data_IF_190152427897
#
_entry.id   IF_190152427897
#
_cell.length_a   1.000
_cell.length_b   1.000
_cell.length_c   1.000
_cell.angle_alpha   90.00
_cell.angle_beta   90.00
_cell.angle_gamma   90.00
#
_symmetry.space_group_name_H-M   'P 1'
#
loop_
_entity.id
_entity.type
_entity.pdbx_description
1 polymer ?
#
# COMPACT_ATOMS: atom_id res chain seq x y z
N UNK A 1 3.06 -17.11 3.50
CA UNK A 1 1.87 -15.92 3.09
C UNK A 1 0.80 -16.25 3.97
N UNK A 2 0.84 -14.54 4.34
CA UNK A 2 -0.67 -15.26 5.14
C UNK A 2 -1.98 -15.07 4.35
N UNK A 3 -3.14 -15.96 4.56
CA UNK A 3 -4.37 -15.93 4.38
C UNK A 3 -5.44 -15.55 5.55
N UNK A 4 -6.65 -14.85 5.14
CA UNK A 4 -7.57 -14.42 6.05
C UNK A 4 -8.74 -14.43 5.11
N UNK A 5 -10.26 -14.79 5.82
CA UNK A 5 -11.21 -15.05 5.30
C UNK A 5 -11.89 -13.64 5.00
N UNK A 6 -12.31 -13.73 3.65
CA UNK A 6 -13.02 -12.26 3.37
C UNK A 6 -14.33 -12.38 2.52
N UNK A 7 -15.37 -11.62 2.89
CA UNK A 7 -16.42 -11.62 1.97
C UNK A 7 -16.31 -10.81 1.05
N UNK A 8 -17.10 -10.55 -0.21
CA UNK A 8 -17.20 -9.82 -1.28
C UNK A 8 -18.30 -8.90 -1.33
N UNK A 9 -17.97 -7.75 -1.02
CA UNK A 9 -19.01 -7.23 -1.18
C UNK A 9 -19.52 -6.02 -2.49
N UNK A 10 -18.79 -6.50 -3.16
CA UNK A 10 -18.44 -5.87 -4.53
C UNK A 10 -17.91 -5.92 -5.52
N UNK A 11 -18.01 -6.34 -6.92
CA UNK A 11 -17.47 -6.68 -7.75
C UNK A 11 -17.88 -5.62 -9.34
N UNK A 12 -16.44 -5.38 -9.65
CA UNK A 12 -16.25 -5.14 -10.98
C UNK A 12 -15.27 -5.82 -11.48
N UNK A 13 -14.96 -5.46 -13.54
CA UNK A 13 -14.09 -6.13 -13.81
C UNK A 13 -12.46 -6.14 -13.53
N UNK A 14 -12.33 -5.41 -13.32
CA UNK A 14 -10.86 -5.08 -13.01
C UNK A 14 -10.26 -4.97 -11.38
N UNK A 15 -11.56 -5.19 -10.24
CA UNK A 15 -11.31 -4.81 -8.62
C UNK A 15 -12.44 -5.67 -8.42
N UNK A 16 -11.93 -5.88 -6.68
CA UNK A 16 -12.59 -6.71 -6.01
C UNK A 16 -12.85 -5.84 -5.16
N UNK A 17 -14.21 -5.73 -3.74
CA UNK A 17 -14.20 -4.80 -2.98
C UNK A 17 -14.45 -5.97 -2.20
N UNK A 18 -13.33 -6.40 -1.00
CA UNK A 18 -13.34 -7.52 0.08
C UNK A 18 -14.26 -6.30 1.53
N UNK A 19 -14.55 -7.33 2.33
CA UNK A 19 -14.59 -6.92 3.46
C UNK A 19 -13.94 -7.77 4.06
N UNK A 20 -12.95 -7.50 5.45
CA UNK A 20 -12.72 -8.35 6.74
C UNK A 20 -13.80 -8.35 7.44
N UNK A 21 -12.93 -9.28 8.82
CA UNK A 21 -14.41 -9.76 9.53
C UNK A 21 -14.50 -8.71 10.52
N UNK A 22 -13.54 -7.40 10.94
CA UNK A 22 -13.99 -6.26 11.69
C UNK A 22 -14.96 -5.25 11.26
N UNK A 23 -14.96 -5.24 9.63
CA UNK A 23 -15.82 -4.95 8.74
C UNK A 23 -15.56 -3.62 8.01
N UNK A 24 -14.38 -3.60 8.11
CA UNK A 24 -13.33 -3.02 7.35
C UNK A 24 -13.59 -3.78 5.76
N UNK A 25 -13.79 -2.39 4.87
CA UNK A 25 -13.83 -2.72 3.35
C UNK A 25 -12.88 -2.00 2.13
N UNK A 26 -12.35 -2.64 1.40
CA UNK A 26 -11.22 -2.18 0.73
C UNK A 26 -11.17 -2.59 -0.85
N UNK A 27 -10.66 -2.36 -1.80
CA UNK A 27 -10.41 -2.53 -3.65
C UNK A 27 -9.26 -3.27 -3.67
N UNK A 28 -9.44 -4.43 -4.02
CA UNK A 28 -8.18 -5.14 -4.49
C UNK A 28 -8.47 -4.98 -6.25
N UNK A 29 -7.44 -5.19 -6.57
CA UNK A 29 -6.98 -4.74 -8.32
C UNK A 29 -6.79 -6.85 -8.87
N UNK A 30 -7.88 -6.88 -8.94
CA UNK A 30 -7.95 -8.48 -9.24
C UNK A 30 -8.69 -8.22 -10.07
N UNK A 31 -8.73 -9.80 -11.01
CA UNK A 31 -9.86 -10.22 -12.35
C UNK A 31 -10.90 -10.62 -11.27
N UNK A 32 -11.89 -9.57 -11.55
CA UNK A 32 -13.92 -9.77 -10.99
C UNK A 32 -14.39 -10.58 -11.53
N UNK A 33 -14.23 -10.81 -13.39
CA UNK A 33 -15.20 -11.43 -14.41
C UNK A 33 -15.41 -12.89 -13.41
N UNK A 34 -14.69 -13.47 -12.79
CA UNK A 34 -14.94 -14.98 -12.08
C UNK A 34 -15.27 -14.64 -10.69
N UNK A 35 -15.72 -13.47 -10.10
CA UNK A 35 -15.99 -13.44 -8.90
C UNK A 35 -17.58 -12.95 -8.60
N UNK A 36 -18.60 -13.65 -7.28
CA UNK A 36 -19.76 -13.02 -7.03
C UNK A 36 -19.89 -12.36 -5.94
N UNK A 37 -20.70 -11.47 -5.97
CA UNK A 37 -21.15 -10.71 -4.38
C UNK A 37 -21.71 -11.39 -3.58
N UNK A 38 -21.00 -11.75 -2.44
CA UNK A 38 -21.67 -12.35 -1.26
C UNK A 38 -20.72 -13.79 -1.19
N UNK A 39 -19.80 -13.78 -1.83
CA UNK A 39 -18.77 -14.97 -1.89
C UNK A 39 -18.06 -14.69 -0.68
N UNK A 40 -18.15 -16.24 0.03
CA UNK A 40 -16.52 -16.15 0.65
C UNK A 40 -15.08 -16.70 0.66
N UNK A 41 -14.05 -15.69 0.14
CA UNK A 41 -12.85 -16.09 -0.64
C UNK A 41 -12.09 -15.75 0.45
N UNK A 42 -10.41 -16.49 -0.13
CA UNK A 42 -9.52 -16.39 0.90
C UNK A 42 -8.92 -15.32 0.36
N UNK A 43 -8.10 -14.07 1.49
CA UNK A 43 -7.11 -13.20 0.78
C UNK A 43 -5.97 -13.69 1.29
N UNK A 44 -4.81 -13.74 0.68
CA UNK A 44 -3.16 -13.43 0.63
C UNK A 44 -2.59 -12.45 0.72
N UNK A 45 -2.01 -12.48 1.37
CA UNK A 45 -0.64 -11.02 1.68
C UNK A 45 0.86 -11.93 1.75
N UNK A 46 1.79 -11.82 1.56
CA UNK A 46 2.94 -12.27 1.50
C UNK A 46 3.71 -11.55 3.08
N UNK A 47 3.92 -12.05 4.01
CA UNK A 47 4.39 -11.29 5.53
C UNK A 47 5.17 -9.64 5.05
N UNK A 48 6.23 -9.87 4.30
CA UNK A 48 7.04 -9.20 3.39
C UNK A 48 6.92 -7.77 2.57
N UNK A 49 5.28 -8.06 2.38
CA UNK A 49 4.29 -6.93 1.55
C UNK A 49 3.31 -6.27 2.54
N UNK A 50 3.39 -6.77 3.94
CA UNK A 50 2.31 -6.15 5.24
C UNK A 50 3.34 -4.73 5.36
N UNK A 51 2.72 -3.35 5.36
CA UNK A 51 3.52 -2.45 5.75
C UNK A 51 2.82 -1.81 7.50
N UNK A 52 3.37 -0.62 7.91
CA UNK A 52 2.68 -0.11 9.02
C UNK A 52 1.02 0.46 8.88
N UNK A 53 0.31 0.67 9.89
CA UNK A 53 -0.92 0.82 10.05
C UNK A 53 -0.97 2.26 9.31
N UNK A 54 -0.44 2.65 8.78
CA UNK A 54 -0.78 4.32 8.31
C UNK A 54 -0.48 4.50 7.25
N UNK A 55 0.48 3.28 6.03
CA UNK A 55 0.60 2.88 4.81
C UNK A 55 -0.50 1.73 4.87
N UNK A 56 -0.97 1.19 4.69
CA UNK A 56 -2.04 0.31 4.41
C UNK A 56 -3.20 0.97 3.59
N UNK A 57 -4.25 0.20 2.83
CA UNK A 57 -5.34 0.72 2.40
C UNK A 57 -6.30 -0.04 3.03
N UNK A 58 -6.10 -0.86 4.17
CA UNK A 58 -6.55 -1.54 5.29
C UNK A 58 -5.99 -1.82 6.17
N UNK A 59 -6.90 -2.02 7.85
CA UNK A 59 -5.93 -2.31 8.59
C UNK A 59 -6.20 -3.12 9.53
N UNK A 60 -5.20 -4.22 10.33
CA UNK A 60 -5.75 -5.70 10.71
C UNK A 60 -4.78 -5.34 12.47
N UNK A 61 -5.37 -5.93 13.01
CA UNK A 61 -4.90 -5.42 14.77
C UNK A 61 -4.78 -6.97 15.61
N UNK A 62 -3.88 -7.21 16.58
CA UNK A 62 -3.66 -8.48 17.01
C UNK A 62 -3.19 -8.49 18.01
N UNK A 63 -2.89 -9.05 18.62
CA UNK A 63 -1.71 -9.62 19.96
C UNK A 63 -1.29 -10.20 19.71
N UNK A 64 0.32 -9.41 20.00
CA UNK A 64 1.96 -10.32 19.28
C UNK A 64 1.83 -11.69 20.78
N UNK A 65 1.81 -12.64 19.52
CA UNK A 65 2.27 -14.16 20.04
C UNK A 65 3.34 -14.18 21.00
N UNK A 66 4.52 -13.76 19.15
CA UNK A 66 6.24 -14.35 19.17
C UNK A 66 7.01 -13.11 18.75
N UNK A 67 7.95 -12.88 19.11
CA UNK A 67 8.90 -11.99 17.95
C UNK A 67 10.36 -12.53 18.46
N UNK A 68 10.75 -12.68 16.82
CA UNK A 68 11.41 -13.34 16.37
C UNK A 68 12.74 -12.28 15.35
N UNK A 69 13.84 -11.96 16.48
CA UNK A 69 14.79 -10.95 16.40
C UNK A 69 15.96 -11.60 15.56
N UNK A 70 16.15 -11.37 13.79
CA UNK A 70 17.17 -12.38 13.23
C UNK A 70 18.26 -10.91 12.73
N UNK A 71 18.56 -10.25 13.31
CA UNK A 71 19.48 -9.49 13.09
C UNK A 71 19.21 -8.46 12.26
N UNK A 72 18.82 -9.31 10.90
CA UNK A 72 18.18 -8.36 9.46
C UNK A 72 17.30 -7.62 9.28
N UNK A 73 16.29 -8.36 10.16
CA UNK A 73 14.77 -8.30 10.26
C UNK A 73 14.39 -8.96 11.53
N UNK A 74 12.87 -8.68 11.98
CA UNK A 74 12.20 -8.52 13.08
C UNK A 74 10.81 -9.43 12.43
N UNK A 75 10.86 -10.89 12.49
CA UNK A 75 9.44 -11.46 12.35
C UNK A 75 8.52 -11.60 13.82
N UNK A 76 7.30 -10.71 13.77
CA UNK A 76 5.98 -10.86 14.42
C UNK A 76 5.04 -11.69 14.27
N UNK A 77 4.74 -12.17 15.23
CA UNK A 77 3.53 -13.26 14.88
C UNK A 77 2.57 -12.64 15.68
N UNK A 78 1.18 -12.25 14.76
CA UNK A 78 0.37 -11.36 15.07
C UNK A 78 -1.25 -12.42 15.11
N UNK A 79 -1.74 -13.11 16.51
CA UNK A 79 -2.93 -13.25 16.72
C UNK A 79 -4.53 -12.59 16.55
N UNK A 80 -4.88 -12.52 15.59
CA UNK A 80 -6.15 -11.87 15.07
C UNK A 80 -7.55 -12.54 15.81
N UNK A 81 -8.42 -11.91 16.16
CA UNK A 81 -9.61 -11.92 17.19
C UNK A 81 -10.50 -13.12 16.19
N UNK A 82 -10.31 -12.36 14.96
CA UNK A 82 -11.42 -13.39 14.12
C UNK A 82 -10.40 -14.14 13.03
N UNK A 83 -9.25 -14.45 13.02
CA UNK A 83 -8.58 -15.33 11.96
C UNK A 83 -8.25 -16.66 12.89
N UNK A 84 -8.11 -17.63 11.52
CA UNK A 84 -8.14 -18.96 11.30
C UNK A 84 -6.54 -19.45 12.18
N UNK A 85 -5.65 -18.30 12.38
CA UNK A 85 -4.00 -18.65 11.77
C UNK A 85 -3.34 -17.34 12.42
N UNK A 86 -2.29 -17.23 12.83
CA UNK A 86 -1.63 -16.30 13.54
C UNK A 86 -1.12 -15.26 11.82
N UNK A 87 -0.90 -14.03 11.64
CA UNK A 87 -0.37 -13.48 10.46
C UNK A 87 0.78 -12.97 10.99
N UNK A 88 1.68 -13.36 10.24
CA UNK A 88 3.40 -13.11 10.45
C UNK A 88 3.61 -11.78 9.60
N UNK A 89 4.39 -10.84 10.39
CA UNK A 89 4.70 -9.42 9.98
C UNK A 89 6.00 -9.57 9.81
N UNK A 90 6.50 -9.09 8.63
CA UNK A 90 8.31 -9.01 8.63
C UNK A 90 8.39 -7.16 8.42
N UNK A 91 9.63 -6.90 8.85
CA UNK A 91 9.70 -5.35 9.16
C UNK A 91 11.40 -5.42 8.96
N UNK A 92 12.50 -5.09 8.07
CA UNK A 92 13.66 -4.79 8.10
C UNK A 92 14.15 -4.51 9.38
N UNK A 93 15.10 -4.18 10.22
CA UNK A 93 15.96 -4.20 10.69
C UNK A 93 15.15 -4.03 12.64
N UNK A 94 15.00 -3.61 13.21
CA UNK A 94 14.93 -4.33 14.90
C UNK A 94 13.45 -3.11 14.82
N UNK A 95 12.55 -4.11 15.43
CA UNK A 95 10.88 -3.28 15.63
C UNK A 95 11.10 -3.24 17.39
N UNK A 96 10.94 -2.22 17.92
CA UNK A 96 10.56 -2.07 19.43
C UNK A 96 9.08 -2.81 19.28
N UNK A 97 9.07 -4.08 19.63
CA UNK A 97 7.63 -4.38 19.72
C UNK A 97 7.92 -6.02 20.98
N UNK A 98 7.23 -6.12 21.65
CA UNK A 98 7.18 -6.94 22.83
C UNK A 98 6.14 -8.25 22.83
N UNK A 99 6.11 -8.88 23.06
CA UNK A 99 4.69 -10.50 23.37
C UNK A 99 3.81 -9.87 24.45
N UNK A 100 2.33 -9.67 24.24
CA UNK A 100 1.31 -9.87 24.64
C UNK A 100 1.20 -8.36 24.24
N UNK A 101 1.73 -7.68 23.27
CA UNK A 101 1.71 -5.81 23.01
C UNK A 101 0.28 -6.32 21.84
N UNK A 102 -0.10 -5.04 21.86
CA UNK A 102 -1.74 -4.97 20.57
C UNK A 102 -0.86 -3.93 19.93
N UNK A 103 -0.83 -4.73 18.11
CA UNK A 103 0.03 -4.09 17.26
C UNK A 103 -1.17 -4.34 15.73
N UNK A 104 -0.79 -2.61 15.19
CA UNK A 104 -1.80 -2.74 14.09
C UNK A 104 -0.75 -3.26 12.99
N UNK A 105 -1.41 -3.92 11.94
CA UNK A 105 -0.59 -3.55 10.59
C UNK A 105 -0.92 -3.07 9.21
N UNK A 106 -0.62 -2.60 8.54
CA UNK A 106 -1.44 -2.54 7.07
C UNK A 106 -1.53 -3.35 5.96
N UNK A 107 -2.52 -3.16 5.61
CA UNK A 107 -2.54 -4.41 4.38
C UNK A 107 -2.37 -3.67 2.90
N UNK A 108 -1.69 -3.35 1.91
CA UNK A 108 -1.56 -2.70 0.70
C UNK A 108 -2.34 -3.28 -0.36
N UNK A 109 -3.51 -3.31 -0.93
CA UNK A 109 -4.06 -3.41 -1.71
C UNK A 109 -3.69 -4.29 -2.77
N UNK A 110 -2.87 -3.53 -3.59
CA UNK A 110 -1.90 -3.61 -4.38
C UNK A 110 -0.93 -5.13 -4.54
N UNK A 111 -0.88 -5.06 -3.71
CA UNK A 111 -0.04 -6.42 -3.10
C UNK A 111 -0.82 -7.66 -2.83
N UNK A 112 -2.15 -7.89 -2.63
CA UNK A 112 -3.45 -9.12 -2.33
C UNK A 112 -3.06 -9.71 -3.28
N UNK A 113 -3.40 -11.12 -3.16
CA UNK A 113 -3.98 -12.05 -3.89
C UNK A 113 -5.42 -12.42 -3.12
N UNK A 114 -6.63 -12.82 -4.20
CA UNK A 114 -7.97 -13.06 -3.75
C UNK A 114 -7.84 -14.75 -4.32
N UNK A 115 -8.35 -16.01 -3.64
CA UNK A 115 -8.39 -17.11 -3.77
C UNK A 115 -9.88 -17.29 -3.49
N UNK A 116 -10.18 -17.96 -4.87
CA UNK A 116 -11.62 -19.31 -4.78
C UNK A 116 -11.69 -20.28 -3.85
N UNK A 117 -12.73 -20.83 -2.99
CA UNK A 117 -12.83 -21.70 -2.19
C UNK A 117 -11.97 -23.51 -2.63
N UNK A 118 -12.03 -23.07 -4.62
CA UNK A 118 -11.77 -24.09 -5.05
C UNK A 118 -10.24 -24.26 -5.13
N UNK A 119 -9.68 -23.32 -4.53
CA UNK A 119 -7.83 -22.65 -4.08
C UNK A 119 -7.77 -21.45 -5.56
N UNK A 120 -8.33 -21.84 -6.75
CA UNK A 120 -7.73 -21.12 -7.87
C UNK A 120 -7.75 -19.37 -7.39
N UNK A 121 -6.24 -19.70 -7.74
CA UNK A 121 -6.43 -17.54 -7.72
C UNK A 121 -6.37 -16.44 -8.42
N UNK A 122 -7.61 -15.38 -8.47
CA UNK A 122 -7.95 -14.69 -9.12
C UNK A 122 -6.76 -14.15 -9.78
N UNK A 123 -6.44 -13.49 -11.34
CA UNK A 123 -5.59 -12.71 -12.11
C UNK A 123 -5.11 -11.51 -11.18
N UNK A 124 -4.12 -11.12 -10.96
CA UNK A 124 -3.80 -9.56 -10.40
C UNK A 124 -3.92 -9.07 -11.57
N UNK A 125 -4.11 -7.82 -11.35
CA UNK A 125 -3.41 -6.14 -12.20
C UNK A 125 -2.36 -5.79 -11.63
N UNK A 126 -1.26 -5.85 -12.02
CA UNK A 126 -0.16 -5.58 -10.99
C UNK A 126 -0.02 -4.14 -11.86
N UNK A 127 -0.29 -3.00 -11.20
CA UNK A 127 -0.15 -1.50 -11.87
C UNK A 127 1.74 -1.68 -11.58
N UNK A 128 2.21 -1.85 -13.00
CA UNK A 128 3.88 -1.17 -12.97
C UNK A 128 3.56 0.39 -12.32
N UNK A 129 4.11 0.42 -11.25
CA UNK A 129 3.86 1.62 -10.79
C UNK A 129 4.86 3.00 -11.75
N UNK A 130 4.24 4.11 -11.74
CA UNK A 130 4.67 5.00 -11.22
C UNK A 130 4.66 5.87 -10.37
N UNK A 131 5.89 4.45 -9.28
CA UNK A 131 5.49 5.08 -7.87
C UNK A 131 6.83 6.30 -8.00
N UNK A 132 6.74 7.33 -8.35
CA UNK A 132 7.36 8.57 -8.41
C UNK A 132 6.35 9.90 -8.62
N UNK A 133 5.86 10.46 -7.88
CA UNK A 133 5.31 11.96 -8.26
C UNK A 133 4.04 12.30 -7.50
N UNK A 134 3.32 11.47 -6.32
CA UNK A 134 2.47 11.64 -5.23
C UNK A 134 3.38 12.39 -4.17
N UNK A 135 4.28 12.84 -3.52
CA UNK A 135 4.79 13.06 -2.75
C UNK A 135 5.85 14.77 -3.18
N UNK A 136 5.96 15.41 -4.04
CA UNK A 136 6.44 16.17 -4.73
C UNK A 136 5.51 17.79 -4.88
N UNK A 137 4.15 17.17 -4.92
CA UNK A 137 3.30 18.02 -5.12
C UNK A 137 2.50 18.88 -4.14
N UNK A 138 3.21 18.76 -2.44
CA UNK A 138 2.65 19.33 -1.68
C UNK A 138 3.36 20.58 -0.73
N UNK A 139 4.42 20.94 -2.18
CA UNK A 139 5.07 22.52 -1.82
C UNK A 139 5.19 22.92 -2.95
N UNK A 140 4.66 23.07 -3.50
CA UNK A 140 4.45 23.93 -4.74
C UNK A 140 3.17 24.34 -5.24
N UNK A 141 2.24 25.20 -4.02
CA UNK A 141 0.66 25.10 -4.48
C UNK A 141 0.91 26.74 -3.33
N UNK A 142 2.25 27.56 -3.45
CA UNK A 142 2.15 29.08 -3.50
C UNK A 142 3.03 29.67 -4.19
N UNK A 143 2.14 29.60 -5.64
CA UNK A 143 2.46 30.79 -6.65
C UNK A 143 1.32 31.18 -7.42
N UNK A 144 0.57 31.88 -7.17
CA UNK A 144 -0.26 32.84 -7.30
C UNK A 144 -1.02 32.73 -9.44
N UNK A 145 -2.17 32.49 -9.05
CA UNK A 145 -2.60 32.50 -10.59
C UNK A 145 -2.59 33.90 -11.26
N UNK A 146 -2.50 34.21 -12.77
CA UNK A 146 -3.89 33.17 -13.70
C UNK A 146 -3.37 33.39 -15.04
N UNK A 147 -3.84 32.42 -16.14
CA UNK A 147 -3.69 32.96 -17.03
C UNK A 147 -4.45 32.38 -18.16
N UNK A 148 -5.54 32.38 -18.39
CA UNK A 148 -6.46 31.86 -19.39
C UNK A 148 -6.27 31.36 -20.83
N UNK A 149 -5.91 30.45 -21.64
CA UNK A 149 -6.19 29.94 -22.83
C UNK A 149 -6.87 28.71 -22.86
N UNK A 150 -7.92 28.83 -23.64
CA UNK A 150 -8.68 27.87 -24.36
C UNK A 150 -8.09 27.36 -25.11
N UNK A 151 -7.76 25.80 -25.41
CA UNK A 151 -7.56 25.19 -26.98
C UNK A 151 -8.84 24.17 -26.77
N UNK A 152 -9.31 23.82 -27.94
CA UNK A 152 -9.75 23.03 -28.28
C UNK A 152 -9.16 21.45 -28.02
N UNK A 153 -9.80 20.78 -28.49
CA UNK A 153 -9.38 18.95 -28.17
C UNK A 153 -8.14 18.72 -29.76
N UNK A 154 -7.64 17.64 -29.39
CA UNK A 154 -7.18 16.77 -29.81
C UNK A 154 -7.03 15.40 -29.03
N UNK A 155 -7.16 14.46 -29.13
CA UNK A 155 -7.03 12.76 -28.68
C UNK A 155 -5.51 12.55 -29.27
N UNK A 156 -4.33 12.16 -28.81
CA UNK A 156 -3.78 10.98 -29.11
C UNK A 156 -2.72 10.95 -27.94
N UNK A 157 -2.69 9.75 -27.58
CA UNK A 157 -1.77 9.21 -26.99
C UNK A 157 -0.13 8.62 -27.38
N UNK A 158 1.02 9.41 -27.48
CA UNK A 158 2.44 8.80 -27.56
C UNK A 158 3.25 8.95 -26.73
N UNK A 159 4.03 8.21 -26.48
CA UNK A 159 5.39 7.72 -26.07
C UNK A 159 6.02 9.01 -24.73
N UNK A 160 6.67 8.92 -24.07
CA UNK A 160 7.75 9.04 -23.28
C UNK A 160 8.76 9.31 -24.48
N UNK A 161 9.54 10.55 -24.29
CA UNK A 161 10.74 10.74 -24.57
C UNK A 161 11.58 12.06 -23.44
N UNK A 162 11.63 11.18 -23.05
CA UNK A 162 13.01 12.27 -21.84
C UNK A 162 13.77 12.44 -22.67
N UNK A 163 13.99 13.90 -22.08
CA UNK A 163 15.14 14.72 -22.85
C UNK A 163 15.36 15.38 -21.44
N UNK A 164 16.89 15.05 -20.55
CA UNK A 164 17.79 15.09 -19.80
C UNK A 164 17.86 16.52 -20.34
N UNK A 165 17.53 17.82 -19.77
CA UNK A 165 18.48 19.20 -20.05
C UNK A 165 18.96 19.71 -19.21
N UNK A 166 20.57 19.63 -18.53
CA UNK A 166 21.22 19.90 -17.53
C UNK A 166 20.82 21.62 -16.46
N UNK A 167 20.42 21.37 -15.90
CA UNK A 167 20.26 22.52 -14.63
C UNK A 167 21.47 22.39 -14.10
N UNK A 168 22.41 23.05 -14.60
CA UNK A 168 23.59 23.12 -14.09
C UNK A 168 23.72 24.87 -13.55
N UNK A 169 23.45 25.33 -12.23
CA UNK A 169 24.36 26.08 -11.55
C UNK A 169 24.03 25.78 -9.77
N UNK A 170 25.21 25.98 -9.51
CA UNK A 170 25.78 26.43 -7.66
C UNK A 170 25.03 26.03 -6.97
N UNK A 171 25.38 25.19 -6.04
CA UNK A 171 25.60 25.06 -4.73
C UNK A 171 26.86 25.00 -4.44
N UNK A 172 26.98 25.83 -3.09
CA UNK A 172 28.16 25.56 -1.89
C UNK A 172 27.87 27.34 -1.62
N UNK A 173 28.02 27.33 -0.44
CA UNK A 173 29.09 27.93 0.81
C UNK A 173 28.21 28.86 1.62
N UNK A 174 27.59 28.13 3.37
CA UNK A 174 28.35 27.41 4.41
C UNK A 174 28.52 28.93 5.36
N UNK A 175 27.82 28.53 6.92
CA UNK A 175 28.32 29.59 7.71
C UNK A 175 27.47 30.46 8.03
N UNK A 176 26.68 29.98 8.72
CA UNK A 176 26.45 30.18 10.33
C UNK A 176 26.79 31.76 11.13
N UNK A 177 25.64 31.72 12.36
CA UNK A 177 26.07 33.25 13.47
C UNK A 177 25.80 34.79 12.92
N UNK A 178 24.52 34.74 13.16
CA UNK A 178 23.68 35.90 13.86
C UNK A 178 24.44 37.52 14.61
N UNK A 179 23.73 38.41 15.02
CA UNK A 179 23.30 39.75 14.50
C UNK A 179 24.31 40.66 15.42
N UNK A 180 24.69 41.50 15.27
CA UNK A 180 24.25 43.43 16.00
C UNK A 180 25.55 43.86 15.53
N UNK A 181 25.54 45.13 15.86
CA UNK A 181 25.51 46.49 15.33
C UNK A 181 26.67 46.89 14.25
#
# INVERSE_FOLDING_TARGET
>A
MNFMSVFIEEVEAERVKVQLADGDSFWIPVDGTTVNKGDRMSMGVRPEHLVSAEEGDAKVGGEVMIVEKLGNETQVYLNLEDADADVIYRQPDTLAVEVGDKFEIGIPAHRCHLFHSDGKACRRYIKKLAYKLSNCFKHLCLLKAPMLIEFRGFIYLKSVQLQLSTCSSHAIMCGVLHPGS
#
